data_IF_282504397930
#
_entry.id   IF_282504397930
#
_cell.length_a   1.000
_cell.length_b   1.000
_cell.length_c   1.000
_cell.angle_alpha   90.00
_cell.angle_beta   90.00
_cell.angle_gamma   90.00
#
_symmetry.space_group_name_H-M   'P 1'
#
loop_
_entity.id
_entity.type
_entity.pdbx_description
1 polymer ?
#
# COMPACT_ATOMS: atom_id res chain seq x y z
N UNK A 1 -15.76 10.19 30.27
CA UNK A 1 -13.65 10.28 29.78
C UNK A 1 -13.59 9.50 28.27
N UNK A 2 -13.93 10.14 27.21
CA UNK A 2 -13.78 10.02 26.36
C UNK A 2 -12.27 9.35 25.47
N UNK A 3 -12.11 7.80 25.88
CA UNK A 3 -11.02 7.64 24.82
C UNK A 3 -10.64 8.39 23.89
N UNK A 4 -9.68 9.51 23.42
CA UNK A 4 -9.45 10.61 22.46
C UNK A 4 -8.41 9.59 21.62
N UNK A 5 -9.15 8.94 20.85
CA UNK A 5 -8.09 7.76 19.48
C UNK A 5 -7.15 9.38 18.71
N UNK A 6 -6.34 8.38 19.19
CA UNK A 6 -4.94 10.03 18.50
C UNK A 6 -5.54 10.13 16.95
N UNK A 7 -5.03 11.21 16.06
CA UNK A 7 -5.42 11.68 15.28
C UNK A 7 -4.42 10.21 14.22
N UNK A 8 -5.02 9.98 13.20
CA UNK A 8 -4.04 9.23 11.88
C UNK A 8 -2.52 9.79 11.46
N UNK A 9 -2.53 11.28 11.58
CA UNK A 9 -1.25 11.86 11.27
C UNK A 9 -0.60 11.71 12.19
N UNK A 10 -0.81 11.98 13.44
CA UNK A 10 -0.52 12.09 15.04
C UNK A 10 0.41 10.64 15.05
N UNK A 11 -0.77 9.59 14.53
CA UNK A 11 0.42 8.38 14.77
C UNK A 11 1.76 8.04 14.01
N UNK A 12 1.03 8.38 12.50
CA UNK A 12 2.47 8.42 11.34
C UNK A 12 3.29 8.67 12.02
N UNK A 13 3.27 10.19 12.28
CA UNK A 13 4.51 10.69 12.80
C UNK A 13 5.06 9.99 14.56
N UNK A 14 4.27 9.44 15.11
CA UNK A 14 4.51 8.52 16.07
C UNK A 14 5.59 7.51 15.67
N UNK A 15 5.14 6.77 14.66
CA UNK A 15 5.83 5.65 14.40
C UNK A 15 6.99 5.75 13.59
N UNK A 16 7.29 7.11 12.73
CA UNK A 16 8.34 7.81 11.79
C UNK A 16 9.34 7.97 13.20
N UNK A 17 9.10 8.65 13.92
CA UNK A 17 9.94 8.75 15.10
C UNK A 17 10.47 7.23 15.86
N UNK A 18 9.39 6.82 16.03
CA UNK A 18 10.15 5.17 16.53
C UNK A 18 11.06 4.40 15.50
N UNK A 19 10.38 4.78 13.94
CA UNK A 19 11.28 3.94 13.25
C UNK A 19 12.65 4.31 13.04
N UNK A 20 12.44 5.64 13.34
CA UNK A 20 13.81 6.23 13.24
C UNK A 20 14.99 6.02 14.32
N UNK A 21 14.92 6.01 15.30
CA UNK A 21 15.18 5.58 16.84
C UNK A 21 15.54 3.99 16.53
N UNK A 22 14.90 3.09 15.90
CA UNK A 22 15.15 1.25 15.53
C UNK A 22 16.48 1.70 14.49
N UNK A 23 16.46 1.92 13.82
CA UNK A 23 16.95 2.43 12.13
C UNK A 23 18.42 2.54 12.81
N UNK A 24 18.87 3.14 14.29
CA UNK A 24 19.81 3.79 14.28
C UNK A 24 20.62 2.77 15.48
N UNK A 25 19.90 1.31 15.42
CA UNK A 25 20.37 0.01 16.04
C UNK A 25 21.42 -0.24 15.11
N UNK A 26 22.66 -0.78 15.65
CA UNK A 26 23.69 -1.33 15.01
C UNK A 26 23.49 -2.60 14.45
N UNK A 27 23.29 -3.57 15.34
CA UNK A 27 22.58 -4.89 15.78
C UNK A 27 21.60 -5.04 14.88
N UNK A 28 22.31 -5.83 13.12
CA UNK A 28 21.00 -5.83 11.99
C UNK A 28 19.86 -6.59 12.50
N UNK A 29 20.52 -7.61 13.16
CA UNK A 29 18.85 -8.43 13.48
C UNK A 29 17.75 -8.24 14.56
N UNK A 30 18.49 -7.09 15.53
CA UNK A 30 17.81 -7.08 16.61
C UNK A 30 16.70 -5.59 15.87
N UNK A 31 17.97 -5.13 14.76
CA UNK A 31 16.92 -3.94 14.13
C UNK A 31 15.86 -4.63 13.15
N UNK A 32 16.08 -5.30 12.45
CA UNK A 32 15.46 -6.09 11.92
C UNK A 32 14.25 -6.46 12.83
N UNK A 33 13.84 -7.39 13.54
CA UNK A 33 13.18 -7.95 14.90
C UNK A 33 12.07 -7.02 15.50
N UNK A 34 13.35 -5.72 15.49
CA UNK A 34 12.62 -4.56 16.66
C UNK A 34 11.07 -3.90 15.22
N UNK A 35 12.00 -4.17 14.39
CA UNK A 35 11.03 -3.23 13.31
C UNK A 35 9.79 -4.26 12.80
N UNK A 36 9.62 -5.70 12.63
CA UNK A 36 8.66 -6.49 12.50
C UNK A 36 7.65 -6.10 14.00
N UNK A 37 8.35 -6.10 14.79
CA UNK A 37 7.47 -6.11 16.34
C UNK A 37 6.98 -5.05 16.28
N UNK A 38 7.38 -3.40 15.90
CA UNK A 38 6.48 -2.37 16.06
C UNK A 38 5.42 -3.08 14.55
N UNK A 39 5.49 -3.28 14.25
CA UNK A 39 4.37 -3.78 13.28
C UNK A 39 3.14 -4.83 13.20
N UNK A 40 3.38 -5.47 14.40
CA UNK A 40 2.75 -6.62 14.44
C UNK A 40 1.52 -6.89 14.95
N UNK A 41 1.17 -5.56 15.73
CA UNK A 41 -0.22 -5.36 15.71
C UNK A 41 -1.15 -4.98 14.67
N UNK A 42 -0.39 -4.02 13.91
CA UNK A 42 -1.00 -3.65 12.63
C UNK A 42 -1.04 -4.78 11.62
N UNK A 43 -0.35 -6.03 11.88
CA UNK A 43 -0.32 -7.26 10.39
C UNK A 43 -1.35 -7.98 10.78
N UNK A 44 -1.35 -8.03 12.34
CA UNK A 44 -2.96 -8.84 13.20
C UNK A 44 -3.99 -8.13 12.82
N UNK A 45 -4.22 -7.04 13.05
CA UNK A 45 -5.33 -6.01 12.22
C UNK A 45 -5.53 -5.98 11.69
N UNK A 46 -5.46 -6.58 10.29
CA UNK A 46 -5.56 -6.39 8.67
C UNK A 46 -5.71 -7.86 9.19
N UNK A 47 -5.69 -9.10 9.29
CA UNK A 47 -5.60 -10.26 9.52
C UNK A 47 -6.64 -10.37 10.14
N UNK A 48 -7.04 -10.06 11.14
CA UNK A 48 -8.55 -10.49 11.88
C UNK A 48 -9.14 -9.94 10.68
N UNK A 49 -9.31 -8.81 9.73
CA UNK A 49 -10.69 -8.04 9.13
C UNK A 49 -10.37 -9.50 7.70
N UNK A 50 -9.32 -9.88 6.98
CA UNK A 50 -9.15 -10.88 6.07
C UNK A 50 -10.08 -12.27 6.61
N UNK A 51 -9.66 -12.59 7.36
CA UNK A 51 -10.54 -13.95 8.21
C UNK A 51 -11.69 -13.60 8.52
N UNK A 52 -12.66 -12.82 8.64
CA UNK A 52 -13.96 -12.60 8.82
C UNK A 52 -14.39 -13.07 7.82
N UNK A 53 -15.80 -13.05 7.67
CA UNK A 53 -16.70 -13.16 6.95
C UNK A 53 -17.69 -11.91 6.81
N UNK A 54 -17.41 -10.81 5.95
CA UNK A 54 -18.10 -9.65 6.11
C UNK A 54 -20.01 -9.31 6.40
N UNK A 55 -20.14 -10.60 5.24
CA UNK A 55 -21.65 -10.49 5.56
C UNK A 55 -21.86 -11.08 7.12
N UNK A 56 -21.54 -11.83 7.30
CA UNK A 56 -22.15 -12.85 8.91
C UNK A 56 -21.39 -11.81 9.68
N UNK A 57 -20.71 -10.81 9.49
CA UNK A 57 -20.25 -9.97 11.02
C UNK A 57 -21.17 -8.51 10.87
N UNK A 58 -21.44 -8.19 9.80
CA UNK A 58 -22.62 -7.20 9.31
C UNK A 58 -23.51 -7.48 9.85
N UNK A 59 -24.18 -8.96 9.88
CA UNK A 59 -25.17 -9.70 10.27
C UNK A 59 -25.21 -9.36 11.85
N UNK A 60 -24.05 -9.62 12.35
CA UNK A 60 -24.11 -10.14 13.90
C UNK A 60 -23.99 -8.85 14.89
N UNK A 61 -22.74 -8.26 14.20
CA UNK A 61 -22.40 -6.80 15.06
C UNK A 61 -21.92 -5.96 14.07
N UNK A 62 -22.96 -4.70 13.72
CA UNK A 62 -22.07 -3.94 12.70
C UNK A 62 -20.98 -2.90 13.57
N UNK A 63 -21.03 -2.64 14.33
CA UNK A 63 -20.62 -1.95 15.37
C UNK A 63 -19.19 -2.37 16.10
N UNK A 64 -19.19 -3.79 15.69
CA UNK A 64 -17.41 -4.34 16.07
C UNK A 64 -17.29 -4.50 14.75
N UNK A 65 -17.78 -4.53 13.74
CA UNK A 65 -17.40 -4.28 12.46
C UNK A 65 -16.32 -3.20 11.77
N UNK A 66 -17.33 -1.81 12.14
CA UNK A 66 -16.86 -0.75 11.48
C UNK A 66 -15.67 -0.53 12.73
N UNK A 67 -15.74 -0.85 14.05
CA UNK A 67 -14.20 -1.10 14.71
C UNK A 67 -12.94 -1.59 14.20
N UNK A 68 -13.36 -3.11 13.97
CA UNK A 68 -12.51 -3.89 13.08
C UNK A 68 -11.62 -3.23 11.67
N UNK A 69 -12.75 -2.82 10.86
CA UNK A 69 -12.19 -1.70 9.74
C UNK A 69 -11.11 -0.82 9.83
N UNK A 70 -11.44 0.38 11.31
CA UNK A 70 -10.81 1.10 11.58
C UNK A 70 -9.55 0.88 12.30
N UNK A 71 -9.33 -0.25 13.08
CA UNK A 71 -8.37 -0.90 13.23
C UNK A 71 -7.20 -0.99 12.57
N UNK A 72 -7.78 -1.79 11.60
CA UNK A 72 -7.15 -2.46 10.25
C UNK A 72 -6.65 -0.99 9.13
N UNK A 73 -7.45 -0.46 9.17
CA UNK A 73 -7.38 1.23 8.10
C UNK A 73 -5.94 1.54 9.00
N UNK A 74 -6.06 2.00 10.34
CA UNK A 74 -4.91 2.81 11.33
C UNK A 74 -3.81 1.66 11.11
N UNK A 75 -3.70 0.59 10.95
CA UNK A 75 -2.71 -0.44 10.73
C UNK A 75 -2.03 -0.47 9.44
N UNK A 76 -2.85 0.09 8.27
CA UNK A 76 -2.15 0.07 7.05
C UNK A 76 -1.54 1.54 6.63
N UNK A 77 -2.04 2.87 7.51
CA UNK A 77 -1.47 3.77 7.66
C UNK A 77 -0.27 3.88 8.51
N UNK A 78 -0.40 3.15 9.66
CA UNK A 78 1.06 2.78 10.37
C UNK A 78 2.42 1.88 9.27
N UNK A 79 2.22 0.96 8.81
CA UNK A 79 2.84 0.28 7.43
C UNK A 79 3.02 1.61 6.68
N UNK A 80 2.58 2.03 6.24
CA UNK A 80 2.95 3.01 5.15
C UNK A 80 3.94 4.27 5.63
N UNK A 81 3.69 4.38 6.68
CA UNK A 81 4.36 5.76 7.10
C UNK A 81 5.74 4.85 7.61
N UNK A 82 6.49 4.21 8.05
CA UNK A 82 7.55 3.30 8.88
C UNK A 82 8.37 2.94 7.36
N UNK A 83 7.08 2.27 6.36
CA UNK A 83 7.60 2.54 5.08
C UNK A 83 8.55 3.64 4.23
N UNK A 84 7.33 4.46 4.53
CA UNK A 84 8.11 5.93 4.09
C UNK A 84 9.23 6.39 4.29
N UNK A 85 9.63 6.08 5.98
CA UNK A 85 11.02 6.74 6.57
C UNK A 85 12.02 5.70 5.90
N UNK A 86 11.56 4.08 5.84
CA UNK A 86 12.51 3.29 5.66
C UNK A 86 13.60 3.80 4.47
N UNK A 87 12.52 4.37 3.09
CA UNK A 87 12.72 4.72 1.65
C UNK A 87 13.85 5.77 2.29
N UNK A 88 13.41 7.19 3.14
CA UNK A 88 14.36 8.00 3.29
C UNK A 88 15.95 7.87 4.06
N UNK A 89 15.73 6.66 5.02
CA UNK A 89 17.00 5.91 5.45
C UNK A 89 17.75 5.46 5.08
N UNK A 90 16.96 4.81 3.87
CA UNK A 90 18.32 4.04 2.76
C UNK A 90 19.14 5.38 2.18
N UNK A 91 18.71 6.32 1.59
CA UNK A 91 19.11 7.39 0.99
C UNK A 91 20.17 7.57 1.79
N UNK A 92 20.09 7.93 3.35
CA UNK A 92 21.13 8.52 3.77
C UNK A 92 22.10 7.09 4.27
N UNK A 93 21.92 5.96 3.92
CA UNK A 93 23.00 5.10 4.24
C UNK A 93 23.02 4.48 5.60
N UNK A 94 21.98 4.41 6.29
CA UNK A 94 21.47 3.83 7.65
C UNK A 94 21.00 2.56 7.29
N UNK A 95 20.53 2.05 6.27
CA UNK A 95 19.74 0.40 6.62
C UNK A 95 19.97 -0.19 5.57
N UNK A 96 20.42 -1.60 5.45
CA UNK A 96 20.49 -2.07 4.20
C UNK A 96 19.66 -2.72 3.65
N UNK A 97 19.35 -2.97 2.71
CA UNK A 97 18.17 -3.68 2.00
C UNK A 97 17.58 -5.00 1.97
N UNK A 98 18.36 -5.75 2.68
CA UNK A 98 17.85 -6.80 3.78
C UNK A 98 17.04 -6.49 4.15
N UNK A 99 16.89 -5.81 5.37
CA UNK A 99 16.04 -5.38 6.13
C UNK A 99 14.70 -4.91 6.15
N UNK A 100 14.74 -4.15 4.37
CA UNK A 100 13.38 -3.94 4.28
C UNK A 100 12.55 -4.74 3.14
N UNK A 101 13.62 -5.74 2.79
CA UNK A 101 13.26 -6.78 2.01
C UNK A 101 12.20 -8.27 3.21
N UNK A 102 12.80 -8.20 4.39
CA UNK A 102 12.26 -9.20 5.52
C UNK A 102 10.91 -8.32 5.59
N UNK A 103 10.60 -7.42 5.97
CA UNK A 103 9.12 -6.23 6.37
C UNK A 103 8.43 -6.46 4.76
N UNK A 104 9.00 -6.37 4.00
CA UNK A 104 7.98 -6.01 2.21
C UNK A 104 7.44 -7.72 2.38
N UNK A 105 8.41 -8.75 2.41
CA UNK A 105 8.03 -10.60 2.41
C UNK A 105 6.68 -10.88 3.27
N UNK A 106 6.56 -10.08 4.36
CA UNK A 106 5.73 -10.14 5.34
C UNK A 106 4.35 -9.26 4.78
N UNK A 107 4.44 -8.40 4.80
CA UNK A 107 3.53 -7.16 4.47
C UNK A 107 2.68 -7.44 2.62
N UNK A 108 3.51 -8.07 2.21
CA UNK A 108 3.17 -8.17 0.68
C UNK A 108 1.90 -9.87 0.53
N UNK A 109 2.13 -10.26 1.17
CA UNK A 109 0.99 -11.89 1.28
C UNK A 109 -0.08 -11.38 2.17
N UNK A 110 -0.42 -10.55 3.15
CA UNK A 110 -1.28 -9.72 3.43
C UNK A 110 -2.10 -9.19 2.64
N UNK A 111 -1.11 -8.35 2.13
CA UNK A 111 -2.22 -6.76 1.32
C UNK A 111 -2.95 -7.89 -0.06
N UNK A 112 -1.80 -8.88 -0.71
CA UNK A 112 -2.55 -10.02 -1.76
C UNK A 112 -4.12 -10.47 -1.18
N UNK A 113 -4.14 -10.94 0.26
CA UNK A 113 -5.21 -11.34 0.59
C UNK A 113 -6.26 -10.56 0.86
N UNK A 114 -5.80 -9.24 1.35
CA UNK A 114 -6.89 -8.40 1.76
C UNK A 114 -7.56 -8.14 0.17
N UNK A 115 -6.87 -7.76 -0.73
CA UNK A 115 -7.20 -6.95 -2.17
C UNK A 115 -8.63 -8.09 -2.58
N UNK A 116 -8.42 -9.64 -2.13
CA UNK A 116 -9.11 -10.41 -2.58
C UNK A 116 -10.16 -10.58 -1.40
N UNK A 117 -10.38 -9.91 -0.79
CA UNK A 117 -11.54 -9.91 -0.13
C UNK A 117 -12.68 -8.90 -0.09
N UNK A 118 -13.99 -9.15 0.57
CA UNK A 118 -15.15 -8.25 0.51
C UNK A 118 -15.22 -6.78 1.08
N UNK A 119 -13.92 -7.00 2.07
CA UNK A 119 -13.56 -5.69 2.83
C UNK A 119 -13.39 -4.54 1.87
N UNK A 120 -12.42 -4.82 0.62
CA UNK A 120 -12.30 -3.66 0.05
C UNK A 120 -13.19 -3.23 -1.02
N UNK A 121 -14.59 -3.92 -0.95
CA UNK A 121 -15.66 -2.62 -0.83
C UNK A 121 -15.24 -1.06 -0.45
N UNK A 122 -15.06 -1.01 0.95
CA UNK A 122 -14.33 -0.16 2.08
C UNK A 122 -13.60 1.55 1.15
N UNK A 123 -13.97 1.78 0.76
CA UNK A 123 -13.10 2.87 0.10
C UNK A 123 -11.48 3.52 1.00
N UNK A 124 -11.60 3.85 2.48
CA UNK A 124 -11.15 3.68 3.33
C UNK A 124 -9.66 2.59 3.27
N UNK A 125 -10.26 1.68 3.48
CA UNK A 125 -9.25 0.70 3.83
C UNK A 125 -8.83 0.47 2.62
N UNK A 126 -9.61 0.55 1.40
CA UNK A 126 -8.29 0.50 -0.22
C UNK A 126 -7.88 1.75 -0.29
N UNK A 127 -8.27 2.43 0.13
CA UNK A 127 -7.04 4.32 0.23
C UNK A 127 -5.67 3.93 1.00
N UNK A 128 -5.65 3.11 2.23
CA UNK A 128 -5.13 2.79 3.32
C UNK A 128 -4.03 1.33 2.40
N UNK A 129 -4.51 0.84 1.64
CA UNK A 129 -4.10 -0.03 1.15
C UNK A 129 -2.87 -0.01 0.03
N UNK A 130 -3.65 1.41 -0.97
CA UNK A 130 -3.06 1.64 -1.96
C UNK A 130 -1.65 2.90 -1.49
N UNK A 131 -1.86 3.70 -0.29
CA UNK A 131 -1.32 4.47 0.19
C UNK A 131 0.08 3.90 0.75
N UNK A 132 -0.41 3.02 1.57
CA UNK A 132 1.24 2.06 2.32
C UNK A 132 1.71 0.94 1.27
N UNK A 133 1.22 0.69 0.32
CA UNK A 133 2.14 -0.13 -0.76
C UNK A 133 2.73 0.68 -1.49
N UNK A 134 2.36 2.06 -2.14
CA UNK A 134 3.16 3.12 -2.35
C UNK A 134 4.14 3.36 -1.74
N UNK A 135 4.22 3.86 -0.73
CA UNK A 135 5.25 3.93 0.42
C UNK A 135 6.10 2.46 0.57
N UNK A 136 5.45 1.22 0.31
CA UNK A 136 6.49 0.01 0.52
C UNK A 136 7.12 0.05 -0.78
N UNK A 137 6.89 -0.04 -2.02
CA UNK A 137 7.23 0.23 -3.20
C UNK A 137 8.42 1.36 -3.20
N UNK A 138 8.19 2.11 -3.26
CA UNK A 138 9.12 3.35 -2.70
C UNK A 138 10.78 2.95 -2.13
N UNK A 139 10.42 2.16 -0.95
CA UNK A 139 11.32 1.77 -0.41
C UNK A 139 12.27 0.58 -0.50
N UNK A 140 11.55 -0.11 -1.63
CA UNK A 140 12.25 -1.51 -2.45
C UNK A 140 12.77 -0.87 -3.40
N UNK A 141 12.17 0.58 -4.23
CA UNK A 141 12.25 0.33 -5.50
C UNK A 141 14.01 0.33 -6.25
N UNK A 142 14.96 0.99 -5.84
CA UNK A 142 16.23 0.27 -6.07
C UNK A 142 16.55 -1.15 -6.15
N UNK A 143 16.00 -1.88 -5.30
CA UNK A 143 16.03 -3.21 -5.19
C UNK A 143 15.20 -3.91 -6.21
N UNK A 144 13.80 -3.59 -6.51
CA UNK A 144 12.91 -3.81 -7.55
C UNK A 144 13.40 -3.23 -8.86
N UNK A 145 14.06 -2.58 -8.92
CA UNK A 145 14.53 -2.07 -10.42
C UNK A 145 15.84 -3.47 -10.38
N UNK A 146 17.01 -3.47 -9.82
CA UNK A 146 17.88 -4.20 -9.86
C UNK A 146 17.51 -6.29 -10.06
N UNK A 147 16.65 -6.03 -9.60
CA UNK A 147 16.26 -7.67 -8.94
C UNK A 147 14.70 -8.22 -10.23
N UNK A 148 13.82 -7.29 -9.99
CA UNK A 148 12.54 -7.54 -10.50
C UNK A 148 12.37 -6.83 -12.30
N UNK A 149 13.40 -5.87 -12.11
CA UNK A 149 13.66 -5.23 -13.66
C UNK A 149 14.69 -5.95 -14.70
N UNK A 150 15.20 -6.63 -14.31
CA UNK A 150 15.81 -8.18 -15.40
C UNK A 150 15.05 -8.60 -15.45
N UNK A 151 14.32 -9.87 -14.75
CA UNK A 151 13.95 -11.37 -14.27
C UNK A 151 12.48 -11.25 -14.95
N UNK A 152 12.47 -11.91 -16.05
CA UNK A 152 11.04 -12.48 -16.28
C UNK A 152 9.78 -12.92 -15.45
N UNK A 153 10.25 -14.08 -14.83
CA UNK A 153 9.59 -14.36 -13.42
C UNK A 153 8.73 -13.76 -12.57
N UNK A 154 9.83 -12.52 -11.94
CA UNK A 154 9.71 -11.87 -11.30
C UNK A 154 8.41 -10.27 -11.68
N UNK A 155 8.70 -10.24 -12.94
CA UNK A 155 7.79 -9.50 -13.92
C UNK A 155 5.85 -9.59 -13.36
N UNK A 156 6.32 -11.33 -14.00
CA UNK A 156 4.78 -11.68 -13.40
C UNK A 156 4.12 -11.74 -12.26
N UNK A 157 4.75 -12.24 -11.36
CA UNK A 157 4.11 -11.87 -10.06
C UNK A 157 3.93 -10.15 -9.96
N UNK A 158 4.83 -9.26 -10.23
CA UNK A 158 4.50 -7.66 -10.28
C UNK A 158 3.34 -7.57 -10.89
N UNK A 159 2.37 -8.35 -12.05
CA UNK A 159 1.25 -8.16 -13.21
C UNK A 159 0.26 -8.35 -12.24
N UNK A 160 0.61 -9.79 -11.76
CA UNK A 160 -0.75 -10.59 -10.85
C UNK A 160 -1.13 -9.62 -10.08
N UNK A 161 0.03 -8.90 -9.55
CA UNK A 161 -0.75 -8.41 -8.08
C UNK A 161 -1.05 -7.06 -8.53
N UNK A 162 -0.48 -6.08 -9.32
CA UNK A 162 -1.51 -5.15 -9.76
C UNK A 162 -2.66 -5.24 -10.56
N UNK A 163 -2.82 -6.82 -11.59
CA UNK A 163 -4.42 -7.18 -11.34
C UNK A 163 -5.26 -7.07 -10.55
N UNK A 164 -4.46 -8.06 -9.48
CA UNK A 164 -5.32 -8.72 -8.34
C UNK A 164 -6.01 -7.00 -7.52
N UNK A 165 -4.85 -5.90 -7.44
CA UNK A 165 -5.33 -5.25 -6.78
C UNK A 165 -6.32 -4.29 -7.82
N UNK A 166 -6.08 -3.89 -9.25
CA UNK A 166 -7.40 -3.49 -9.61
C UNK A 166 -8.59 -3.85 -9.97
N UNK A 167 -8.41 -5.30 -9.58
CA UNK A 167 -9.73 -6.13 -9.94
C UNK A 167 -10.33 -5.78 -8.29
N UNK A 168 -9.91 -4.85 -7.29
CA UNK A 168 -10.38 -4.91 -5.69
C UNK A 168 -11.92 -4.42 -5.91
N UNK A 169 -13.05 -4.18 -5.59
CA UNK A 169 -14.19 -4.04 -5.81
C UNK A 169 -14.32 -2.75 -5.48
N UNK A 170 -13.60 -1.78 -5.01
CA UNK A 170 -13.86 -0.08 -4.68
C UNK A 170 -13.05 0.19 -5.82
N UNK A 171 -11.75 -0.02 -6.45
CA UNK A 171 -11.33 0.34 -7.61
C UNK A 171 -12.00 0.07 -8.67
N UNK A 172 -12.80 -1.06 -9.25
CA UNK A 172 -13.17 -1.37 -10.35
C UNK A 172 -14.19 -0.75 -10.54
N UNK A 173 -14.68 -0.10 -9.26
CA UNK A 173 -15.78 0.58 -9.21
C UNK A 173 -15.72 2.08 -9.75
N UNK A 174 -14.40 2.76 -9.94
CA UNK A 174 -13.88 3.70 -10.45
C UNK A 174 -13.47 3.96 -12.01
N UNK A 175 -15.06 3.57 -12.90
CA UNK A 175 -15.25 3.50 -14.09
C UNK A 175 -15.91 4.77 -14.68
N UNK A 176 -15.49 5.89 -14.34
CA UNK A 176 -16.57 6.85 -14.89
C UNK A 176 -15.80 8.14 -13.91
N UNK A 177 -16.18 9.43 -14.68
CA UNK A 177 -15.85 10.75 -14.25
C UNK A 177 -16.38 10.71 -12.94
N UNK A 178 -17.85 10.72 -13.16
CA UNK A 178 -18.57 10.95 -11.53
C UNK A 178 -18.10 9.80 -10.45
N UNK A 179 -17.98 8.76 -10.65
CA UNK A 179 -17.58 7.73 -9.60
C UNK A 179 -15.81 8.15 -9.05
N UNK A 180 -15.64 8.87 -10.06
CA UNK A 180 -14.29 9.52 -9.77
C UNK A 180 -14.15 10.52 -8.61
N UNK A 181 -15.22 11.47 -9.21
CA UNK A 181 -14.94 12.83 -8.53
C UNK A 181 -15.72 12.57 -7.26
N UNK A 182 -16.33 11.51 -6.88
CA UNK A 182 -16.95 11.19 -5.61
C UNK A 182 -15.76 10.48 -5.08
N UNK A 183 -14.94 9.95 -4.83
CA UNK A 183 -13.26 9.52 -4.74
C UNK A 183 -11.93 9.87 -4.71
N UNK A 184 -11.96 11.32 -4.64
CA UNK A 184 -10.52 11.85 -4.99
C UNK A 184 -9.11 11.62 -4.40
N UNK A 185 -9.75 11.45 -3.03
CA UNK A 185 -8.72 10.38 -2.27
C UNK A 185 -7.88 8.85 -2.97
N UNK A 186 -9.54 8.46 -3.02
CA UNK A 186 -8.62 6.63 -3.43
C UNK A 186 -7.94 6.60 -5.04
N UNK A 187 -8.69 7.76 -5.82
CA UNK A 187 -7.82 7.87 -7.21
C UNK A 187 -6.61 8.00 -6.41
N UNK A 188 -6.13 9.30 -5.92
CA UNK A 188 -4.35 9.53 -5.86
C UNK A 188 -3.69 8.79 -5.45
N UNK A 189 -4.61 7.67 -4.00
CA UNK A 189 -4.44 6.92 -3.76
C UNK A 189 -3.45 5.60 -4.58
N UNK A 190 -4.68 5.69 -5.49
CA UNK A 190 -4.21 4.53 -6.85
C UNK A 190 -3.29 5.07 -7.57
N UNK A 191 -3.46 6.19 -8.26
CA UNK A 191 -2.58 6.34 -8.91
C UNK A 191 -1.23 6.45 -8.81
N UNK A 192 -0.54 7.26 -7.50
CA UNK A 192 0.54 7.33 -6.91
C UNK A 192 0.79 5.81 -6.48
N UNK A 193 0.27 4.61 -6.44
CA UNK A 193 0.43 3.82 -6.17
C UNK A 193 1.29 3.21 -7.51
N UNK A 194 0.16 3.12 -8.89
CA UNK A 194 0.56 2.45 -10.35
C UNK A 194 1.54 3.19 -10.54
N UNK A 195 1.78 4.54 -10.05
CA UNK A 195 3.11 5.12 -11.05
C UNK A 195 4.38 4.85 -9.97
N UNK A 196 4.19 4.53 -8.86
CA UNK A 196 5.32 3.65 -7.96
C UNK A 196 5.89 2.82 -8.93
N UNK A 197 4.89 1.97 -9.07
CA UNK A 197 5.59 0.68 -9.94
C UNK A 197 5.98 0.65 -11.31
N UNK A 198 5.28 1.29 -11.42
CA UNK A 198 5.15 1.60 -13.45
C UNK A 198 7.26 1.68 -13.24
N UNK A 199 8.10 2.94 -12.67
CA UNK A 199 8.89 2.92 -12.27
C UNK A 199 10.16 2.29 -11.99
N UNK A 200 9.34 1.27 -11.17
CA UNK A 200 10.22 0.22 -10.44
C UNK A 200 10.08 -1.06 -11.58
N UNK A 201 9.45 -1.26 -12.65
CA UNK A 201 9.12 -2.41 -13.39
C UNK A 201 9.42 -1.89 -14.62
N UNK A 202 10.00 -1.43 -15.34
CA UNK A 202 10.16 -1.11 -16.89
C UNK A 202 9.85 -1.73 -17.69
N UNK A 203 10.09 -3.38 -17.42
CA UNK A 203 9.69 -4.51 -18.14
C UNK A 203 8.20 -4.87 -18.12
N UNK A 204 7.35 -3.97 -17.62
CA UNK A 204 5.52 -4.94 -17.44
C UNK A 204 5.39 -4.17 -18.92
N UNK A 205 4.85 -4.89 -19.54
CA UNK A 205 5.06 -4.73 -21.16
C UNK A 205 3.33 -3.59 -20.96
N UNK A 206 3.69 -2.81 -22.08
CA UNK A 206 2.45 -1.42 -22.53
C UNK A 206 1.14 -2.02 -22.27
N UNK A 207 0.97 -3.36 -22.33
CA UNK A 207 -0.65 -3.80 -22.29
C UNK A 207 -1.14 -3.04 -20.89
N UNK A 208 -0.27 -3.53 -19.72
CA UNK A 208 -1.32 -3.32 -18.74
C UNK A 208 -1.43 -1.83 -18.60
N UNK A 209 0.18 -0.89 -18.92
CA UNK A 209 -0.13 0.18 -19.35
C UNK A 209 -1.24 0.67 -19.59
N UNK A 210 -1.74 0.09 -20.78
CA UNK A 210 -2.84 0.27 -21.85
C UNK A 210 -4.48 0.40 -20.77
N UNK A 211 -4.43 -0.75 -20.69
CA UNK A 211 -5.43 -1.30 -19.74
C UNK A 211 -5.73 -0.68 -18.80
N UNK A 212 -4.93 0.18 -17.64
CA UNK A 212 -4.90 0.81 -16.79
C UNK A 212 -5.19 2.52 -17.71
N UNK A 213 -4.42 2.57 -18.69
CA UNK A 213 -5.31 3.90 -19.22
C UNK A 213 -6.46 4.15 -20.01
N UNK A 214 -7.06 2.64 -20.45
CA UNK A 214 -8.09 2.77 -20.83
C UNK A 214 -9.56 2.74 -19.62
N UNK A 215 -8.76 2.55 -17.99
CA UNK A 215 -9.59 2.68 -17.49
C UNK A 215 -9.65 4.00 -16.50
N UNK A 216 -8.66 4.79 -16.88
CA UNK A 216 -8.02 6.19 -16.11
C UNK A 216 -8.73 6.96 -17.01
N UNK A 217 -8.06 7.14 -18.43
CA UNK A 217 -8.07 8.20 -19.38
C UNK A 217 -10.05 8.61 -20.29
N UNK A 218 -10.62 7.21 -19.79
CA UNK A 218 -12.13 7.36 -20.30
C UNK A 218 -13.05 7.94 -19.26
N UNK A 219 -12.50 8.24 -18.32
CA UNK A 219 -13.25 8.90 -17.22
C UNK A 219 -12.38 10.00 -16.41
N UNK A 220 -11.27 10.17 -16.52
CA UNK A 220 -10.70 11.59 -15.88
C UNK A 220 -10.11 12.39 -17.44
N UNK A 221 -11.12 13.24 -17.97
CA UNK A 221 -9.95 14.72 -18.83
C UNK A 221 -8.72 14.66 -18.22
N UNK A 222 -7.84 13.73 -18.36
CA UNK A 222 -6.18 14.07 -18.21
C UNK A 222 -5.50 14.62 -19.16
N UNK A 223 -5.96 15.49 -19.54
CA UNK A 223 -4.67 16.60 -20.77
C UNK A 223 -3.63 15.80 -20.55
N UNK A 224 -2.96 14.99 -21.95
CA UNK A 224 -2.13 14.28 -22.19
C UNK A 224 -0.95 15.08 -21.86
N UNK A 225 -0.21 15.93 -21.90
CA UNK A 225 0.40 16.66 -20.78
C UNK A 225 0.98 16.62 -19.79
N UNK A 226 0.02 16.26 -18.65
CA UNK A 226 0.13 15.67 -17.42
C UNK A 226 0.80 14.23 -17.60
N UNK A 227 0.14 13.48 -18.38
CA UNK A 227 0.23 11.85 -18.36
C UNK A 227 1.71 11.59 -18.89
N UNK A 228 2.52 13.14 -19.63
CA UNK A 228 3.83 13.11 -20.45
C UNK A 228 4.42 13.18 -18.97
N UNK A 229 4.26 14.04 -17.90
CA UNK A 229 4.79 14.22 -17.09
C UNK A 229 5.36 13.43 -15.90
N UNK A 230 3.94 13.14 -16.04
CA UNK A 230 3.86 11.16 -14.87
C UNK A 230 4.88 9.83 -15.48
N UNK A 231 4.75 10.10 -16.57
CA UNK A 231 5.98 8.93 -17.42
C UNK A 231 7.67 9.68 -17.70
N UNK A 232 7.63 10.81 -17.56
CA UNK A 232 9.38 11.49 -17.77
C UNK A 232 10.12 11.98 -16.25
N UNK A 233 8.95 11.82 -15.40
CA UNK A 233 9.98 12.41 -13.86
C UNK A 233 10.00 11.23 -13.06
#
# INVERSE_FOLDING_TARGET
MGEGNLRIEDEEEIISAITHALCSILDKELRKTSLARLLCSSYSAVEKIIDIDRDELLRQNSSAYAQALNIAVRGLHRMGALFSHLAMSITSGLIDDDTISVLFGIFWPLLEKLTQSSHMENTSLSTAACRSLSSAIHSCAANMIEEFGHKEEYSVVCVRTIETFSSAASLSNLNSSYTCDQEPDLIEAYANFTSAFIRCCPKVPFYIMLRFFVHYCRTIWIDSTALILMLIA
#
